data_IF_366917734756
#
_entry.id   IF_366917734756
#
_cell.length_a   1.000
_cell.length_b   1.000
_cell.length_c   1.000
_cell.angle_alpha   90.00
_cell.angle_beta   90.00
_cell.angle_gamma   90.00
#
_symmetry.space_group_name_H-M   'P 1'
#
loop_
_entity.id
_entity.type
_entity.pdbx_description
1 polymer ?
#
# COMPACT_ATOMS: atom_id res chain seq x y z
N UNK A 1 7.68 -7.72 17.25
CA UNK A 1 5.93 -7.67 16.60
C UNK A 1 6.10 -6.65 15.79
N UNK A 2 5.76 -7.18 14.55
CA UNK A 2 5.71 -5.90 13.32
C UNK A 2 4.34 -5.36 13.83
N UNK A 3 4.52 -3.89 13.53
CA UNK A 3 3.42 -3.03 13.67
C UNK A 3 2.19 -3.35 12.83
N UNK A 4 1.28 -3.39 12.82
CA UNK A 4 -0.31 -4.14 12.19
C UNK A 4 0.30 -2.53 10.50
N UNK A 5 0.49 -1.81 10.69
CA UNK A 5 0.88 -0.48 9.87
C UNK A 5 1.88 -0.91 8.79
N UNK A 6 2.77 -1.71 9.80
CA UNK A 6 4.06 -1.85 9.06
C UNK A 6 4.19 -3.20 7.92
N UNK A 7 3.03 -4.41 8.66
CA UNK A 7 2.86 -5.23 7.12
C UNK A 7 2.27 -5.02 5.86
N UNK A 8 0.84 -4.04 6.69
CA UNK A 8 0.01 -3.49 4.93
C UNK A 8 0.79 -2.76 4.46
N UNK A 9 1.78 -1.82 5.18
CA UNK A 9 2.77 -0.90 4.14
C UNK A 9 3.84 -2.36 3.37
N UNK A 10 4.09 -3.14 3.82
CA UNK A 10 4.81 -4.19 3.18
C UNK A 10 4.22 -5.13 2.10
N UNK A 11 2.65 -5.40 2.40
CA UNK A 11 1.86 -5.98 1.17
C UNK A 11 1.35 -5.02 0.27
N UNK A 12 1.45 -3.28 0.23
CA UNK A 12 1.19 -2.32 -0.25
C UNK A 12 2.30 -2.48 -1.89
N UNK A 13 3.40 -2.32 -0.72
CA UNK A 13 4.86 -2.61 -1.78
C UNK A 13 4.96 -3.28 -2.44
N UNK A 14 4.90 -4.50 -1.69
CA UNK A 14 4.66 -6.14 -2.50
C UNK A 14 3.50 -5.95 -4.08
N UNK A 15 2.56 -5.27 -3.92
CA UNK A 15 1.91 -5.60 -5.10
C UNK A 15 1.95 -4.35 -5.97
N UNK A 16 2.36 -2.85 -5.50
CA UNK A 16 3.12 -2.34 -6.45
C UNK A 16 4.16 -2.59 -7.26
N UNK A 17 5.02 -3.53 -7.34
CA UNK A 17 5.94 -4.47 -7.59
C UNK A 17 5.16 -5.28 -8.84
N UNK A 18 4.38 -6.23 -8.38
CA UNK A 18 4.03 -6.96 -8.67
C UNK A 18 2.76 -6.42 -10.05
N UNK A 19 2.29 -5.23 -9.79
CA UNK A 19 1.67 -4.78 -10.94
C UNK A 19 2.38 -3.92 -12.10
N UNK A 20 3.34 -3.36 -11.57
CA UNK A 20 4.35 -3.03 -12.49
C UNK A 20 5.02 -3.91 -13.49
N UNK A 21 5.11 -5.12 -12.88
CA UNK A 21 6.00 -6.27 -13.43
C UNK A 21 4.55 -6.86 -14.36
N UNK A 22 3.61 -7.34 -14.29
CA UNK A 22 2.09 -7.28 -14.94
C UNK A 22 2.07 -6.28 -16.12
N UNK A 23 2.32 -5.08 -15.60
CA UNK A 23 2.00 -3.97 -16.88
C UNK A 23 2.93 -4.42 -17.90
N UNK A 24 4.34 -4.33 -17.44
CA UNK A 24 5.29 -4.88 -18.73
C UNK A 24 5.03 -6.18 -19.14
N UNK A 25 5.28 -7.53 -18.81
CA UNK A 25 4.44 -8.39 -19.50
C UNK A 25 3.15 -8.23 -20.03
N UNK A 26 1.97 -7.78 -19.69
CA UNK A 26 0.91 -7.39 -20.71
C UNK A 26 1.28 -6.98 -22.26
N UNK A 27 1.52 -5.98 -21.92
CA UNK A 27 2.56 -4.77 -22.88
C UNK A 27 3.12 -5.81 -24.08
N UNK A 28 4.28 -6.78 -23.87
CA UNK A 28 4.67 -7.80 -24.76
C UNK A 28 3.24 -9.41 -24.93
N UNK A 29 2.08 -9.40 -24.39
CA UNK A 29 1.37 -10.65 -24.72
C UNK A 29 2.49 -11.88 -23.82
N UNK A 30 3.63 -11.52 -22.62
CA UNK A 30 3.88 -12.48 -22.10
C UNK A 30 3.50 -12.68 -20.91
N UNK A 31 2.48 -12.72 -20.70
CA UNK A 31 1.72 -12.71 -19.00
C UNK A 31 0.70 -13.93 -19.03
N UNK A 32 0.90 -15.19 -19.24
CA UNK A 32 0.18 -16.12 -18.85
C UNK A 32 -1.39 -16.14 -18.15
N UNK A 33 -2.54 -17.37 -18.39
CA UNK A 33 -3.49 -17.32 -17.44
C UNK A 33 -3.12 -17.69 -16.06
N UNK A 34 -2.12 -18.41 -15.87
CA UNK A 34 -2.02 -18.54 -14.72
C UNK A 34 -1.22 -17.29 -13.80
N UNK A 35 -0.59 -16.72 -14.31
CA UNK A 35 -0.04 -15.28 -14.09
C UNK A 35 -1.17 -14.24 -13.76
N UNK A 36 -2.27 -14.33 -14.55
CA UNK A 36 -3.31 -13.12 -14.17
C UNK A 36 -4.12 -14.04 -12.80
N UNK A 37 -3.94 -15.13 -12.64
CA UNK A 37 -4.75 -16.09 -11.30
C UNK A 37 -3.85 -15.17 -10.10
N UNK A 38 -2.61 -15.51 -9.95
CA UNK A 38 -1.54 -15.78 -9.22
C UNK A 38 -1.74 -13.71 -8.78
N UNK A 39 -1.59 -13.09 -9.65
CA UNK A 39 -1.94 -11.39 -9.59
C UNK A 39 -3.09 -11.55 -9.00
N UNK A 40 -4.15 -11.94 -9.14
CA UNK A 40 -5.34 -11.66 -8.69
C UNK A 40 -5.40 -12.30 -7.05
N UNK A 41 -4.73 -13.59 -6.74
CA UNK A 41 -4.94 -13.81 -5.71
C UNK A 41 -4.27 -12.39 -4.74
N UNK A 42 -3.11 -12.42 -5.17
CA UNK A 42 -2.27 -11.48 -3.96
C UNK A 42 -3.30 -10.28 -3.96
N UNK A 43 -3.83 -9.75 -4.76
CA UNK A 43 -4.66 -8.51 -4.87
C UNK A 43 -5.78 -8.27 -3.70
N UNK A 44 -6.35 -9.84 -3.57
CA UNK A 44 -7.19 -9.87 -2.46
C UNK A 44 -6.58 -10.17 -1.22
N UNK A 45 -5.32 -10.88 -1.35
CA UNK A 45 -4.59 -10.78 0.09
C UNK A 45 -4.37 -9.81 0.71
N UNK A 46 -3.95 -8.97 0.10
CA UNK A 46 -3.80 -7.28 0.25
C UNK A 46 -5.46 -6.46 0.32
N UNK A 47 -6.03 -6.56 -0.27
CA UNK A 47 -7.33 -6.22 0.00
C UNK A 47 -8.00 -6.41 1.18
N UNK A 48 -7.85 -7.70 1.50
CA UNK A 48 -8.29 -8.16 2.43
C UNK A 48 -7.74 -7.85 4.11
N UNK A 49 -6.73 -8.00 3.52
CA UNK A 49 -5.70 -6.76 4.94
C UNK A 49 -6.02 -5.62 5.15
N UNK A 50 -6.79 -4.62 3.80
CA UNK A 50 -6.95 -3.45 4.41
C UNK A 50 -8.14 -3.21 4.84
N UNK A 51 -9.49 -4.27 4.49
CA UNK A 51 -10.79 -4.52 5.27
C UNK A 51 -10.45 -4.40 6.30
N UNK A 52 -9.50 -5.68 6.94
CA UNK A 52 -9.24 -6.20 8.33
C UNK A 52 -8.65 -4.79 9.26
N UNK A 53 -7.70 -4.53 8.57
CA UNK A 53 -6.75 -2.63 9.07
C UNK A 53 -7.93 -1.52 9.17
N UNK A 54 -8.77 -1.09 8.33
CA UNK A 54 -9.86 -0.56 8.53
C UNK A 54 -10.90 -0.57 10.35
N UNK A 55 -10.70 -2.29 10.07
CA UNK A 55 -11.74 -2.02 11.33
C UNK A 55 -10.81 -1.99 12.47
N UNK A 56 -9.90 -2.15 12.96
CA UNK A 56 -8.86 -1.56 13.85
C UNK A 56 -8.09 -0.05 13.96
N UNK A 57 -8.87 0.74 12.47
CA UNK A 57 -8.44 1.95 12.86
C UNK A 57 -9.68 2.90 13.84
N UNK A 58 -9.70 3.83 13.91
CA UNK A 58 -10.76 4.79 15.28
C UNK A 58 -11.43 5.19 13.83
N UNK A 59 -12.67 5.33 14.24
CA UNK A 59 -14.00 5.59 13.27
C UNK A 59 -13.95 7.14 13.40
N UNK A 60 -13.35 7.82 12.68
CA UNK A 60 -12.97 9.40 12.73
C UNK A 60 -12.11 10.11 11.62
N UNK A 61 -12.15 11.06 11.25
CA UNK A 61 -11.30 11.96 10.77
C UNK A 61 -10.04 11.79 11.32
N UNK A 62 -8.82 11.54 10.55
CA UNK A 62 -8.00 11.32 11.32
C UNK A 62 -7.25 12.90 11.66
N UNK A 63 -6.38 12.92 13.31
CA UNK A 63 -6.46 14.41 13.56
C UNK A 63 -5.46 14.91 13.16
N UNK A 64 -5.97 16.27 12.69
CA UNK A 64 -5.21 16.83 11.59
C UNK A 64 -3.73 17.33 12.23
N UNK A 65 -3.50 16.64 13.90
CA UNK A 65 -2.03 17.29 13.72
C UNK A 65 -0.44 16.72 13.54
N UNK A 66 -0.83 16.05 12.37
CA UNK A 66 0.71 15.92 11.56
C UNK A 66 0.50 16.42 10.30
N UNK A 67 -0.20 17.52 10.13
CA UNK A 67 -0.07 18.55 8.95
C UNK A 67 0.96 20.15 9.42
N UNK A 68 1.63 19.91 10.41
CA UNK A 68 2.34 21.20 10.65
C UNK A 68 3.02 21.41 11.44
N UNK A 69 4.28 20.24 11.73
CA UNK A 69 5.62 20.28 12.21
C UNK A 69 6.91 19.79 10.86
N UNK A 70 6.90 20.72 9.87
CA UNK A 70 7.65 21.22 9.32
C UNK A 70 7.91 22.96 8.61
N UNK A 71 9.13 23.28 9.19
CA UNK A 71 9.03 24.96 9.15
C UNK A 71 8.42 25.82 9.84
N UNK A 72 9.03 25.60 11.02
CA UNK A 72 9.47 27.31 11.99
C UNK A 72 11.52 27.43 11.50
N UNK A 73 11.72 27.36 10.24
CA UNK A 73 12.70 28.12 10.31
C UNK A 73 13.22 29.40 10.80
N UNK A 74 13.08 30.00 12.58
CA UNK A 74 13.31 30.99 12.38
C UNK A 74 14.77 31.39 11.60
N UNK A 75 14.86 32.44 11.03
CA UNK A 75 15.98 32.98 10.23
C UNK A 75 15.93 34.58 10.39
N UNK A 76 17.01 34.55 11.68
CA UNK A 76 17.27 35.79 11.98
C UNK A 76 18.16 36.03 11.54
N UNK A 77 18.37 37.41 10.23
CA UNK A 77 19.87 37.90 9.52
C UNK A 77 19.26 39.16 9.16
#
# INVERSE_FOLDING_TARGET
MSSPHAEIATLARRCEWLMSDAAFALGWRRYSPQQCRDTADALEEFATALREHAETLPSGELPDSERTNLVEGDSDA
#
